data_IF_730051435586
#
_entry.id   IF_730051435586
#
_cell.length_a   1.000
_cell.length_b   1.000
_cell.length_c   1.000
_cell.angle_alpha   90.00
_cell.angle_beta   90.00
_cell.angle_gamma   90.00
#
_symmetry.space_group_name_H-M   'P 1'
#
loop_
_entity.id
_entity.type
_entity.pdbx_description
1 polymer ?
#
# COMPACT_ATOMS: atom_id res chain seq x y z
N UNK A 1 1.62 -14.37 11.41
CA UNK A 1 1.29 -15.69 12.39
C UNK A 1 -0.39 -15.99 11.34
N UNK A 2 -0.19 -16.23 10.24
CA UNK A 2 -1.73 -17.07 9.75
C UNK A 2 -1.93 -18.02 10.09
N UNK A 3 -3.74 -18.06 9.47
CA UNK A 3 -4.27 -19.49 10.25
C UNK A 3 -3.82 -20.90 9.62
N UNK A 4 -3.18 -20.62 7.98
CA UNK A 4 -2.63 -22.01 7.49
C UNK A 4 -1.50 -22.35 8.87
N UNK A 5 -0.41 -21.25 9.27
CA UNK A 5 0.63 -21.35 10.01
C UNK A 5 0.07 -22.31 11.48
N UNK A 6 -0.75 -22.17 12.00
CA UNK A 6 -1.56 -22.73 13.07
C UNK A 6 -2.03 -24.01 12.95
N UNK A 7 -3.12 -24.10 11.32
CA UNK A 7 -3.29 -25.32 11.01
C UNK A 7 -2.67 -26.79 11.18
N UNK A 8 -1.19 -26.23 10.43
CA UNK A 8 0.20 -27.01 10.47
C UNK A 8 0.34 -27.66 11.61
N UNK A 9 0.65 -26.71 12.92
CA UNK A 9 0.44 -27.01 14.43
C UNK A 9 -0.39 -28.60 15.04
N UNK A 10 -1.53 -28.67 14.29
CA UNK A 10 -2.28 -29.62 14.83
C UNK A 10 -2.89 -30.70 13.87
N UNK A 11 -2.55 -30.95 12.41
CA UNK A 11 -2.94 -31.85 11.64
C UNK A 11 -1.92 -32.59 12.21
N UNK A 12 -2.85 -34.09 11.85
CA UNK A 12 -1.87 -35.35 11.76
C UNK A 12 -1.12 -35.72 10.75
N UNK A 13 0.18 -35.21 10.33
CA UNK A 13 1.10 -35.26 9.17
C UNK A 13 1.35 -36.41 9.06
N UNK A 14 0.86 -36.65 7.82
CA UNK A 14 2.01 -37.49 7.03
C UNK A 14 3.46 -36.50 6.20
N UNK A 15 4.43 -36.64 7.15
CA UNK A 15 5.74 -35.82 6.64
C UNK A 15 6.41 -36.72 6.59
N UNK A 16 6.87 -36.72 4.64
CA UNK A 16 7.22 -37.30 3.74
C UNK A 16 8.66 -36.36 3.29
N UNK A 17 9.74 -36.77 3.79
CA UNK A 17 10.92 -35.92 3.52
C UNK A 17 11.07 -36.55 2.34
N UNK A 18 11.20 -36.03 1.08
CA UNK A 18 11.27 -36.17 -0.25
C UNK A 18 12.45 -36.34 -0.63
N UNK A 19 13.20 -35.18 -0.11
CA UNK A 19 14.39 -34.98 -0.77
C UNK A 19 15.55 -33.93 0.21
N UNK A 20 16.40 -34.15 0.43
CA UNK A 20 17.69 -33.29 0.97
C UNK A 20 18.86 -32.82 -0.07
N UNK A 21 19.24 -31.55 -0.22
CA UNK A 21 20.19 -31.77 -0.71
C UNK A 21 21.38 -30.68 -0.47
N UNK A 22 22.62 -30.71 -1.45
CA UNK A 22 23.36 -29.26 -0.45
C UNK A 22 23.80 -28.51 -1.81
N UNK A 23 23.46 -27.03 -1.58
CA UNK A 23 24.01 -26.19 -2.74
C UNK A 23 24.84 -25.41 -1.88
N UNK A 24 25.78 -25.97 -2.05
CA UNK A 24 27.21 -24.84 -1.50
C UNK A 24 27.37 -25.06 -0.03
N UNK A 25 27.08 -24.06 1.09
CA UNK A 25 27.39 -24.63 2.45
C UNK A 25 26.05 -24.91 2.72
N UNK A 26 24.72 -24.67 2.14
CA UNK A 26 23.05 -24.53 2.18
C UNK A 26 22.96 -26.03 2.67
N UNK A 27 22.16 -26.31 3.50
CA UNK A 27 21.55 -28.16 3.54
C UNK A 27 19.69 -27.12 3.45
N UNK A 28 19.17 -28.06 1.95
CA UNK A 28 17.94 -27.70 1.78
C UNK A 28 16.98 -28.81 1.92
N UNK A 29 16.06 -28.40 2.47
CA UNK A 29 14.85 -29.73 2.95
C UNK A 29 13.93 -29.67 2.51
N UNK A 30 13.31 -30.55 1.21
CA UNK A 30 11.47 -30.58 0.87
C UNK A 30 11.05 -31.79 1.74
N UNK A 31 10.04 -31.09 1.98
CA UNK A 31 8.90 -31.54 2.79
C UNK A 31 7.70 -31.73 1.78
N UNK A 32 7.04 -33.56 1.28
CA UNK A 32 5.84 -33.14 1.18
C UNK A 32 4.53 -33.56 2.57
N UNK A 33 3.86 -32.41 2.21
CA UNK A 33 2.49 -32.36 3.11
C UNK A 33 1.47 -32.66 3.07
N UNK A 34 0.72 -33.88 3.04
CA UNK A 34 -0.78 -33.96 3.19
C UNK A 34 -1.82 -33.65 4.01
N UNK A 35 -2.41 -32.70 3.87
CA UNK A 35 -3.40 -32.12 4.93
C UNK A 35 -4.65 -32.64 4.27
N UNK A 36 -5.32 -33.11 4.64
CA UNK A 36 -6.85 -34.04 4.33
C UNK A 36 -6.92 -34.54 2.85
N UNK A 37 -7.28 -33.32 1.83
CA UNK A 37 -7.79 -33.82 0.24
C UNK A 37 -6.65 -33.18 -0.48
N UNK A 38 -5.84 -32.35 0.15
CA UNK A 38 -4.69 -31.59 -0.67
C UNK A 38 -3.36 -31.67 0.00
N UNK A 39 -2.19 -31.42 -0.96
CA UNK A 39 -1.50 -31.41 -1.16
C UNK A 39 -0.92 -30.24 -1.01
N UNK A 40 0.49 -29.96 0.04
CA UNK A 40 1.36 -29.44 0.04
C UNK A 40 2.66 -29.42 0.23
N UNK A 41 3.32 -28.79 -0.93
CA UNK A 41 4.86 -28.96 -0.88
C UNK A 41 5.09 -27.50 -0.22
N UNK A 42 6.35 -28.42 1.11
CA UNK A 42 6.93 -26.94 2.01
C UNK A 42 8.48 -27.20 1.75
N UNK A 43 8.96 -25.91 1.52
CA UNK A 43 10.07 -25.59 1.02
C UNK A 43 10.87 -25.09 2.35
N UNK A 44 12.03 -25.57 3.02
CA UNK A 44 12.55 -25.03 4.23
C UNK A 44 14.30 -24.75 3.74
N UNK A 45 14.54 -23.23 3.35
CA UNK A 45 16.36 -22.84 3.04
C UNK A 45 16.72 -22.30 4.21
N UNK A 46 17.16 -22.91 5.01
CA UNK A 46 18.13 -21.71 5.38
C UNK A 46 19.48 -21.35 4.78
N UNK A 47 19.77 -19.98 5.18
CA UNK A 47 20.90 -19.35 4.38
C UNK A 47 21.89 -19.49 5.19
N UNK A 48 23.11 -20.03 4.56
CA UNK A 48 24.42 -20.40 5.05
C UNK A 48 25.54 -19.80 4.16
N UNK A 49 25.96 -18.97 4.75
CA UNK A 49 26.84 -17.67 3.86
C UNK A 49 26.40 -16.07 3.38
N UNK A 50 27.26 -15.79 2.58
CA UNK A 50 27.00 -14.45 1.87
C UNK A 50 25.71 -14.45 1.18
N UNK A 51 25.35 -15.21 0.13
CA UNK A 51 24.11 -15.31 -0.41
C UNK A 51 23.61 -16.57 -0.86
N UNK A 52 22.01 -16.69 -0.88
CA UNK A 52 21.41 -17.86 -1.59
C UNK A 52 20.21 -17.47 -2.78
N UNK A 53 20.25 -18.36 -3.68
CA UNK A 53 18.75 -18.41 -4.61
C UNK A 53 18.43 -19.59 -4.59
N UNK A 54 16.85 -19.13 -3.96
CA UNK A 54 15.76 -19.87 -3.46
C UNK A 54 14.92 -20.37 -5.07
N UNK A 55 15.48 -21.01 -5.74
CA UNK A 55 14.65 -21.37 -6.77
C UNK A 55 13.70 -22.43 -6.58
N UNK A 56 12.25 -22.51 -6.27
CA UNK A 56 11.55 -23.37 -6.28
C UNK A 56 11.16 -23.99 -7.53
N UNK A 57 11.75 -25.03 -8.05
CA UNK A 57 11.71 -25.79 -9.31
C UNK A 57 9.98 -26.04 -9.61
N UNK A 58 10.23 -25.52 -10.92
CA UNK A 58 8.65 -25.60 -11.69
C UNK A 58 8.02 -27.14 -12.02
N UNK A 59 8.90 -28.10 -11.85
CA UNK A 59 8.88 -29.67 -11.92
C UNK A 59 8.13 -30.25 -10.83
N UNK A 60 8.63 -29.67 -9.18
CA UNK A 60 8.48 -30.54 -8.44
C UNK A 60 7.05 -29.97 -7.39
N UNK A 61 6.45 -29.31 -7.68
CA UNK A 61 4.96 -28.78 -7.60
C UNK A 61 4.37 -29.31 -9.08
N UNK A 62 3.15 -30.32 -8.55
CA UNK A 62 2.14 -30.70 -9.69
C UNK A 62 1.38 -30.00 -9.79
N UNK A 63 0.76 -29.00 -11.04
CA UNK A 63 0.37 -28.02 -11.90
C UNK A 63 -1.24 -28.41 -10.78
N UNK A 64 -1.41 -27.04 -9.89
CA UNK A 64 -2.75 -26.62 -8.89
C UNK A 64 -2.24 -27.65 -7.82
N UNK A 65 -0.92 -26.93 -7.13
CA UNK A 65 -0.79 -27.89 -5.40
C UNK A 65 0.21 -26.46 -4.74
N UNK A 66 -0.47 -26.01 -3.80
CA UNK A 66 -0.13 -24.42 -2.44
C UNK A 66 1.39 -24.80 -2.49
N UNK A 67 2.10 -24.07 -2.78
CA UNK A 67 3.75 -23.84 -2.57
C UNK A 67 3.79 -22.89 -1.01
N UNK A 68 4.72 -23.59 0.03
CA UNK A 68 5.49 -22.91 1.13
C UNK A 68 6.88 -22.70 1.40
N UNK A 69 7.41 -21.75 1.07
CA UNK A 69 8.75 -21.25 1.16
C UNK A 69 9.45 -20.41 2.56
N UNK A 70 9.87 -20.88 3.44
CA UNK A 70 10.42 -20.61 4.19
C UNK A 70 12.14 -20.53 4.31
N UNK A 71 12.51 -19.32 4.03
CA UNK A 71 13.45 -18.50 4.36
C UNK A 71 14.04 -17.88 5.34
N UNK A 72 15.37 -18.46 5.81
CA UNK A 72 15.50 -17.85 7.20
C UNK A 72 17.35 -18.05 7.35
N UNK A 73 17.29 -16.59 7.83
CA UNK A 73 19.11 -16.27 8.54
C UNK A 73 20.22 -16.24 7.56
N UNK A 74 20.57 -14.98 6.99
CA UNK A 74 21.49 -15.07 5.86
C UNK A 74 21.82 -13.10 5.40
N UNK A 75 22.63 -12.91 4.32
CA UNK A 75 22.98 -11.25 4.50
C UNK A 75 22.29 -11.29 2.71
N UNK A 76 22.18 -12.54 2.32
CA UNK A 76 21.06 -12.12 0.53
C UNK A 76 20.33 -13.32 0.13
N UNK A 77 18.90 -13.08 -0.18
CA UNK A 77 18.39 -14.04 -0.38
C UNK A 77 17.23 -13.71 -2.21
N UNK A 78 17.40 -14.17 -2.93
CA UNK A 78 16.10 -13.88 -3.69
C UNK A 78 15.42 -15.39 -4.10
N UNK A 79 14.01 -15.19 -3.44
CA UNK A 79 13.22 -16.45 -3.96
C UNK A 79 12.36 -16.20 -4.66
N UNK A 80 12.00 -17.16 -6.09
CA UNK A 80 11.59 -17.28 -7.12
C UNK A 80 10.49 -18.52 -6.90
N UNK A 81 9.21 -18.00 -6.57
CA UNK A 81 8.12 -18.86 -6.48
C UNK A 81 7.50 -19.73 -7.93
N UNK A 82 7.20 -20.59 -8.45
CA UNK A 82 6.83 -21.02 -9.07
C UNK A 82 4.95 -21.02 -9.56
N UNK A 83 4.37 -21.25 -10.85
CA UNK A 83 2.88 -20.73 -10.16
C UNK A 83 1.89 -21.79 -9.96
N UNK A 84 0.72 -21.81 -9.01
CA UNK A 84 0.49 -22.26 -8.01
C UNK A 84 -0.98 -21.90 -7.90
N UNK A 85 -1.79 -22.82 -7.05
CA UNK A 85 -3.46 -21.89 -6.51
C UNK A 85 -3.05 -21.14 -5.07
N UNK A 86 -2.11 -21.36 -4.25
CA UNK A 86 -1.77 -20.45 -3.24
C UNK A 86 -0.74 -20.93 -2.83
N UNK A 87 0.03 -19.57 -2.29
CA UNK A 87 1.57 -19.44 -2.20
C UNK A 87 2.03 -18.55 -1.08
N UNK A 88 2.90 -18.99 -0.07
CA UNK A 88 3.09 -18.54 0.96
C UNK A 88 4.41 -18.59 1.16
N UNK A 89 5.35 -17.32 1.47
CA UNK A 89 6.85 -16.97 1.24
C UNK A 89 7.07 -16.80 2.52
N UNK A 90 7.48 -16.73 3.60
CA UNK A 90 8.37 -16.31 4.67
C UNK A 90 9.72 -16.19 4.26
N UNK A 91 9.93 -15.01 4.76
CA UNK A 91 11.71 -14.37 4.52
C UNK A 91 11.81 -13.88 5.63
N UNK A 92 12.30 -14.31 6.91
CA UNK A 92 12.96 -13.56 7.99
C UNK A 92 14.50 -13.67 8.20
N UNK A 93 14.93 -12.59 8.99
CA UNK A 93 16.22 -12.68 9.51
C UNK A 93 17.86 -12.28 8.18
N UNK A 94 17.07 -11.77 7.33
CA UNK A 94 17.73 -11.40 5.80
C UNK A 94 18.19 -10.40 5.49
N UNK A 95 19.44 -9.93 5.48
CA UNK A 95 19.50 -8.34 5.18
C UNK A 95 19.33 -8.19 3.90
N UNK A 96 19.34 -8.72 3.45
CA UNK A 96 18.55 -8.16 1.46
C UNK A 96 17.84 -9.04 0.96
N UNK A 97 16.40 -9.31 1.03
CA UNK A 97 15.32 -10.29 0.42
C UNK A 97 14.59 -9.53 -0.23
N UNK A 98 14.78 -10.38 -2.05
CA UNK A 98 14.17 -10.29 -3.17
C UNK A 98 13.06 -11.30 -3.43
N UNK A 99 11.97 -11.17 -3.22
CA UNK A 99 10.64 -11.93 -3.43
C UNK A 99 9.60 -11.91 -5.21
N UNK A 100 9.64 -12.94 -5.32
CA UNK A 100 9.25 -12.71 -7.07
C UNK A 100 7.82 -13.86 -6.63
N UNK A 101 6.61 -13.93 -6.83
CA UNK A 101 5.33 -14.76 -6.70
C UNK A 101 4.84 -14.36 -7.69
N UNK A 102 4.87 -15.06 -8.90
CA UNK A 102 3.56 -15.20 -9.89
C UNK A 102 2.65 -15.78 -9.78
N UNK A 103 1.23 -15.59 -10.93
CA UNK A 103 0.18 -16.38 -11.43
C UNK A 103 -0.43 -17.51 -10.11
N UNK A 104 -1.44 -16.84 -9.74
CA UNK A 104 -2.06 -18.05 -8.42
C UNK A 104 -3.67 -17.54 -8.44
N UNK A 105 -4.27 -18.49 -7.71
CA UNK A 105 -4.95 -17.48 -6.98
C UNK A 105 -5.21 -17.05 -6.01
N UNK A 106 -4.39 -17.25 -5.08
CA UNK A 106 -3.81 -16.19 -3.87
C UNK A 106 -1.97 -16.67 -3.49
N UNK A 107 -1.50 -15.30 -3.00
CA UNK A 107 -0.45 -15.07 -2.99
C UNK A 107 -0.32 -14.54 -1.67
N UNK A 108 0.63 -14.46 -0.68
CA UNK A 108 1.09 -14.18 1.25
C UNK A 108 2.57 -14.25 0.65
N UNK A 109 2.62 -12.95 0.90
CA UNK A 109 4.66 -12.47 1.21
C UNK A 109 4.51 -12.01 2.80
N UNK A 110 5.47 -11.95 3.43
CA UNK A 110 5.73 -12.07 4.38
C UNK A 110 7.42 -11.83 4.54
N UNK A 111 8.40 -10.84 4.84
CA UNK A 111 9.23 -9.91 4.73
C UNK A 111 10.34 -9.61 5.84
N UNK A 112 10.16 -10.21 6.55
CA UNK A 112 10.54 -9.34 8.40
C UNK A 112 12.20 -9.29 8.27
N UNK A 113 12.64 -8.61 9.17
CA UNK A 113 13.99 -8.27 9.88
C UNK A 113 14.86 -8.33 8.84
N UNK A 114 15.27 -7.25 7.91
CA UNK A 114 16.19 -7.27 6.90
C UNK A 114 16.43 -5.72 6.66
N UNK A 115 17.31 -5.11 5.71
CA UNK A 115 18.04 -3.82 5.83
C UNK A 115 17.40 -3.76 4.83
N UNK A 116 16.92 -4.67 3.42
CA UNK A 116 16.16 -4.11 2.44
C UNK A 116 15.52 -4.92 2.03
N UNK A 117 14.01 -4.78 1.63
CA UNK A 117 13.34 -5.76 1.23
C UNK A 117 12.83 -5.56 0.03
N UNK A 118 12.51 -6.43 -0.61
CA UNK A 118 11.84 -5.99 -2.49
C UNK A 118 10.92 -7.19 -2.65
N UNK A 119 9.51 -7.32 -2.64
CA UNK A 119 8.69 -7.82 -2.76
C UNK A 119 7.92 -7.91 -4.25
N UNK A 120 7.74 -8.79 -4.90
CA UNK A 120 7.15 -8.83 -6.21
C UNK A 120 5.54 -9.78 -6.66
N UNK A 121 4.41 -9.39 -6.75
CA UNK A 121 3.26 -9.94 -6.75
C UNK A 121 2.10 -9.69 -7.93
N UNK A 122 2.27 -11.13 -9.04
CA UNK A 122 1.66 -10.60 -10.21
C UNK A 122 0.27 -12.05 -10.38
N UNK A 123 -0.41 -11.62 -11.35
CA UNK A 123 -1.37 -12.39 -11.93
C UNK A 123 -2.16 -13.12 -10.46
N UNK A 124 -2.59 -12.83 -9.82
CA UNK A 124 -3.53 -13.48 -8.36
C UNK A 124 -4.61 -12.96 -8.79
N UNK A 125 -5.74 -14.14 -7.94
CA UNK A 125 -6.52 -13.12 -7.32
C UNK A 125 -6.59 -12.42 -6.18
N UNK A 126 -5.97 -13.11 -5.20
CA UNK A 126 -6.04 -12.34 -3.96
C UNK A 126 -4.24 -12.44 -3.37
N UNK A 127 -3.83 -10.93 -3.70
CA UNK A 127 -2.49 -10.77 -2.76
C UNK A 127 -2.67 -10.20 -1.38
N UNK A 128 -1.73 -10.84 -0.33
CA UNK A 128 -1.14 -10.00 1.09
C UNK A 128 0.15 -9.83 1.25
N UNK A 129 0.35 -8.80 1.09
CA UNK A 129 2.13 -8.61 1.29
C UNK A 129 2.36 -7.62 2.92
N UNK A 130 3.23 -8.29 3.65
CA UNK A 130 3.64 -7.88 5.00
C UNK A 130 5.17 -7.57 4.59
N UNK A 131 5.53 -6.42 4.87
CA UNK A 131 6.47 -6.07 4.99
C UNK A 131 7.19 -5.56 6.26
N UNK A 132 7.40 -6.45 7.41
CA UNK A 132 7.61 -5.18 8.66
C UNK A 132 9.06 -5.45 9.13
N UNK A 133 9.13 -4.01 9.48
CA UNK A 133 10.70 -3.85 10.09
C UNK A 133 11.71 -3.82 9.22
N UNK A 134 12.52 -2.65 7.79
CA UNK A 134 13.47 -2.79 7.46
C UNK A 134 14.09 -1.60 7.12
N UNK A 135 15.04 -0.97 6.99
CA UNK A 135 15.63 0.34 6.51
C UNK A 135 14.81 0.43 5.33
N UNK A 136 14.64 -0.37 4.01
CA UNK A 136 13.94 -0.08 2.95
C UNK A 136 13.12 -1.18 2.30
N UNK A 137 12.03 -0.92 2.24
CA UNK A 137 10.89 -1.53 1.41
C UNK A 137 10.55 -1.39 0.20
N UNK A 138 10.80 -2.28 -0.70
CA UNK A 138 9.62 -1.73 -1.86
C UNK A 138 9.09 -3.02 -2.29
N UNK A 139 7.43 -2.89 -2.34
CA UNK A 139 6.65 -3.98 -2.68
C UNK A 139 5.69 -3.33 -4.37
N UNK A 140 5.45 -4.33 -5.42
CA UNK A 140 5.02 -4.42 -6.55
C UNK A 140 4.00 -5.34 -6.25
N UNK A 141 2.24 -4.77 -6.54
CA UNK A 141 1.40 -5.93 -7.01
C UNK A 141 0.59 -5.11 -7.96
N UNK A 142 0.40 -6.00 -9.06
CA UNK A 142 -0.41 -5.49 -10.38
C UNK A 142 -0.94 -6.84 -10.99
N UNK A 143 -1.92 -6.57 -11.56
CA UNK A 143 -2.82 -7.45 -11.94
C UNK A 143 -3.02 -8.67 -11.00
N UNK A 144 -4.16 -7.90 -10.10
CA UNK A 144 -4.97 -8.66 -9.17
C UNK A 144 -6.30 -8.18 -8.84
N UNK A 145 -7.41 -9.49 -8.49
CA UNK A 145 -8.62 -8.81 -8.44
C UNK A 145 -8.67 -7.92 -6.83
N UNK A 146 -7.57 -8.58 -5.83
CA UNK A 146 -7.79 -7.96 -4.50
C UNK A 146 -6.53 -8.12 -3.78
N UNK A 147 -6.01 -6.83 -3.30
CA UNK A 147 -4.51 -6.93 -2.94
C UNK A 147 -4.82 -6.02 -1.44
N UNK A 148 -3.62 -6.49 -0.25
CA UNK A 148 -3.63 -5.90 0.98
C UNK A 148 -2.18 -5.65 1.47
N UNK A 149 -1.90 -4.43 1.39
CA UNK A 149 -0.21 -4.41 1.69
C UNK A 149 -0.02 -3.69 2.51
N UNK A 150 0.93 -4.16 3.86
CA UNK A 150 0.81 -3.63 5.06
C UNK A 150 2.81 -3.41 5.31
N UNK A 151 3.18 -2.18 5.40
CA UNK A 151 4.31 -1.74 5.22
C UNK A 151 4.81 -1.39 6.67
N UNK A 152 4.95 -1.65 7.70
CA UNK A 152 4.91 -1.23 9.00
C UNK A 152 6.69 -0.91 9.14
N UNK A 153 7.27 0.26 10.18
CA UNK A 153 8.10 0.58 10.77
C UNK A 153 9.43 0.52 9.50
N UNK A 154 10.45 1.50 9.34
CA UNK A 154 11.14 1.34 8.53
C UNK A 154 11.73 2.75 8.50
N UNK A 155 12.83 3.00 7.42
CA UNK A 155 13.19 4.53 6.68
C UNK A 155 12.83 4.74 5.79
N UNK A 156 12.28 4.04 4.75
CA UNK A 156 12.02 3.89 3.52
C UNK A 156 10.89 3.22 2.84
N UNK A 157 9.35 3.29 2.38
CA UNK A 157 9.00 2.09 1.70
C UNK A 157 8.03 3.40 0.25
N UNK A 158 8.20 2.42 -0.41
CA UNK A 158 8.26 2.57 -1.91
C UNK A 158 6.80 1.18 -2.04
N UNK A 159 5.24 1.70 -2.24
CA UNK A 159 4.48 0.54 -2.73
C UNK A 159 3.68 1.16 -3.84
N UNK A 160 3.82 0.20 -4.58
CA UNK A 160 3.04 0.08 -5.89
C UNK A 160 1.69 -1.15 -6.11
N UNK A 161 0.79 -0.59 -6.05
CA UNK A 161 -0.58 -1.42 -6.48
C UNK A 161 -1.48 -1.46 -7.47
N UNK A 162 -0.83 -1.69 -8.84
CA UNK A 162 -1.58 -1.55 -9.97
C UNK A 162 -2.62 -2.76 -10.48
N UNK A 163 -3.32 -2.16 -10.98
CA UNK A 163 -4.26 -2.67 -12.37
C UNK A 163 -5.06 -4.08 -11.31
N UNK A 164 -5.82 -3.53 -10.36
CA UNK A 164 -6.60 -4.45 -9.69
C UNK A 164 -8.39 -4.09 -9.30
N UNK A 165 -9.00 -5.08 -8.91
CA UNK A 165 -10.78 -4.29 -8.40
C UNK A 165 -10.40 -3.44 -6.78
N UNK A 166 -9.73 -4.02 -5.81
CA UNK A 166 -9.69 -3.09 -4.50
C UNK A 166 -8.56 -3.88 -4.16
N UNK A 167 -7.92 -2.35 -3.75
CA UNK A 167 -6.15 -2.14 -3.56
C UNK A 167 -6.38 -1.35 -1.51
N UNK A 168 -5.78 -2.04 -0.75
CA UNK A 168 -5.66 -1.38 0.69
C UNK A 168 -4.29 -1.60 0.99
N UNK A 169 -3.34 -0.44 1.44
CA UNK A 169 -2.16 -0.17 1.51
C UNK A 169 -2.60 1.08 2.70
N UNK A 170 -1.25 0.23 4.35
CA UNK A 170 -1.09 0.34 5.18
C UNK A 170 0.19 0.96 5.09
N UNK A 171 0.99 2.06 5.09
CA UNK A 171 2.55 2.52 5.64
C UNK A 171 2.32 3.21 6.73
N UNK A 172 3.14 2.98 7.80
CA UNK A 172 3.29 3.31 9.17
C UNK A 172 4.62 3.34 9.91
N UNK A 173 4.84 4.85 10.65
CA UNK A 173 6.24 4.71 11.73
C UNK A 173 7.54 4.51 10.43
N UNK A 174 7.39 5.36 9.27
CA UNK A 174 8.59 5.07 8.31
C UNK A 174 8.80 6.61 7.92
N UNK A 175 10.48 7.00 7.97
CA UNK A 175 11.00 8.41 7.69
C UNK A 175 10.15 8.92 6.26
N UNK A 176 10.08 8.22 5.25
CA UNK A 176 9.55 8.60 4.33
C UNK A 176 8.78 7.44 3.17
N UNK A 177 7.77 7.69 3.15
CA UNK A 177 6.56 6.94 2.23
C UNK A 177 6.09 7.30 0.67
N UNK A 178 6.17 6.23 -0.29
CA UNK A 178 5.43 7.31 -1.38
C UNK A 178 4.70 5.42 -2.19
N UNK A 179 3.60 5.99 -2.14
CA UNK A 179 1.94 5.02 -2.50
C UNK A 179 1.43 5.60 -3.59
N UNK A 180 1.34 4.23 -4.68
CA UNK A 180 0.57 4.58 -5.92
C UNK A 180 -0.14 3.40 -5.43
N UNK A 181 -1.56 3.74 -6.27
CA UNK A 181 -2.76 2.74 -6.52
C UNK A 181 -3.23 3.00 -7.95
N UNK A 182 -2.63 2.75 -9.38
CA UNK A 182 -3.32 3.47 -10.33
C UNK A 182 -3.83 2.20 -10.98
N UNK A 183 -5.27 2.68 -11.68
CA UNK A 183 -6.29 1.76 -12.34
C UNK A 183 -6.74 0.42 -11.03
N UNK A 184 -7.82 1.00 -10.32
CA UNK A 184 -8.88 0.13 -9.54
C UNK A 184 -9.82 0.70 -9.40
N UNK A 185 -10.46 -0.44 -9.18
CA UNK A 185 -11.81 0.15 -8.54
C UNK A 185 -12.05 0.97 -7.30
N UNK A 186 -11.53 0.19 -6.35
CA UNK A 186 -11.80 1.30 -4.96
C UNK A 186 -10.07 0.79 -4.50
N UNK A 187 -9.71 2.13 -3.94
CA UNK A 187 -8.36 2.13 -3.27
C UNK A 187 -8.54 3.13 -1.77
N UNK A 188 -8.19 2.18 -1.10
CA UNK A 188 -7.97 2.56 0.17
C UNK A 188 -6.88 2.75 0.60
N UNK A 189 -6.27 4.19 1.32
CA UNK A 189 -4.58 4.04 1.19
C UNK A 189 -4.67 5.20 2.56
N UNK A 190 -3.60 4.28 3.51
CA UNK A 190 -3.46 4.86 5.24
C UNK A 190 -1.93 5.28 5.11
N UNK A 191 -1.46 6.56 5.53
CA UNK A 191 0.40 6.71 5.63
C UNK A 191 -0.04 7.46 6.45
N UNK A 192 0.57 6.91 7.72
CA UNK A 192 0.29 7.40 9.49
C UNK A 192 1.96 7.78 9.74
N UNK A 193 1.82 8.89 10.58
CA UNK A 193 3.31 8.70 11.31
C UNK A 193 4.77 8.63 10.66
N UNK A 194 4.87 9.84 9.65
CA UNK A 194 5.77 9.60 8.75
C UNK A 194 6.27 11.40 8.40
N UNK A 195 7.82 11.51 8.34
CA UNK A 195 8.18 12.71 7.97
C UNK A 195 7.37 13.02 6.60
N UNK A 196 7.77 12.21 5.80
CA UNK A 196 7.11 13.05 4.56
C UNK A 196 5.98 11.83 3.80
N UNK A 197 5.11 11.98 2.68
CA UNK A 197 4.47 10.87 2.24
C UNK A 197 4.07 11.73 0.99
N UNK A 198 4.39 10.62 0.16
CA UNK A 198 3.48 10.77 -1.60
C UNK A 198 2.51 10.20 -1.46
N UNK A 199 1.25 10.52 -2.06
CA UNK A 199 0.79 8.97 -1.97
C UNK A 199 -0.51 9.38 -4.01
N UNK A 200 -0.41 8.76 -4.63
CA UNK A 200 -0.99 8.84 -5.99
C UNK A 200 -2.31 7.96 -5.77
N UNK A 201 -3.41 8.23 -6.26
CA UNK A 201 -4.24 7.12 -6.61
C UNK A 201 -4.93 7.84 -8.00
N UNK A 202 -4.34 7.66 -9.08
CA UNK A 202 -4.79 7.80 -10.82
C UNK A 202 -5.98 6.92 -10.97
N UNK A 203 -7.15 7.29 -11.63
CA UNK A 203 -7.95 6.40 -12.20
C UNK A 203 -8.66 5.24 -11.67
N UNK A 204 -9.59 5.74 -10.50
CA UNK A 204 -10.59 4.82 -9.78
C UNK A 204 -11.81 5.30 -9.45
N UNK A 205 -12.51 4.61 -9.44
CA UNK A 205 -14.10 4.61 -9.22
C UNK A 205 -14.28 5.34 -7.75
N UNK A 206 -13.70 4.60 -6.68
CA UNK A 206 -13.82 5.47 -5.36
C UNK A 206 -11.86 4.83 -4.72
N UNK A 207 -11.67 6.23 -3.90
CA UNK A 207 -10.68 6.76 -3.39
C UNK A 207 -10.89 6.83 -2.07
N UNK A 208 -10.11 6.68 -1.06
CA UNK A 208 -10.37 7.09 0.13
C UNK A 208 -8.42 6.73 0.96
N UNK A 209 -8.26 8.25 1.12
CA UNK A 209 -6.60 8.77 1.35
C UNK A 209 -6.70 9.16 2.69
N UNK A 210 -6.06 8.45 3.74
CA UNK A 210 -5.48 9.32 5.03
C UNK A 210 -4.43 9.26 4.85
N UNK A 211 -4.35 10.16 5.49
CA UNK A 211 -2.46 10.98 5.61
C UNK A 211 -2.41 11.55 6.98
N UNK A 212 -2.81 10.88 8.46
CA UNK A 212 -2.57 11.57 10.00
C UNK A 212 -1.08 11.65 10.23
N UNK A 213 -0.73 12.83 10.86
CA UNK A 213 0.32 12.77 11.70
C UNK A 213 1.65 12.72 10.73
N UNK A 214 1.65 13.35 9.99
CA UNK A 214 2.47 13.61 8.23
C UNK A 214 3.04 14.84 8.73
N UNK A 215 4.98 15.01 8.72
CA UNK A 215 5.11 16.49 8.47
C UNK A 215 4.77 17.19 7.10
N UNK A 216 5.39 16.53 6.27
CA UNK A 216 5.27 17.11 4.72
C UNK A 216 3.72 15.65 3.58
N UNK A 217 3.07 16.35 3.14
CA UNK A 217 2.11 15.19 2.71
C UNK A 217 1.85 15.69 1.17
N UNK A 218 2.15 15.26 0.44
CA UNK A 218 1.80 15.37 -0.88
C UNK A 218 0.75 14.48 -1.39
N UNK A 219 -0.59 14.69 -1.86
CA UNK A 219 -1.47 13.66 -2.44
C UNK A 219 -2.24 14.30 -3.40
N UNK A 220 -2.29 13.38 -4.45
CA UNK A 220 -2.85 13.58 -5.98
C UNK A 220 -3.53 12.13 -6.19
N UNK A 221 -5.08 12.55 -6.50
CA UNK A 221 -6.31 11.70 -6.54
C UNK A 221 -7.12 12.50 -7.68
N UNK A 222 -6.48 11.60 -9.09
CA UNK A 222 -7.66 11.98 -9.99
C UNK A 222 -8.23 10.53 -11.10
N UNK A 223 -9.49 11.55 -12.00
CA UNK A 223 -9.96 10.58 -12.37
C UNK A 223 -11.16 9.22 -12.00
N UNK A 224 -12.17 9.88 -11.25
CA UNK A 224 -12.55 9.13 -10.25
C UNK A 224 -14.05 9.36 -10.28
N UNK A 225 -15.12 8.40 -9.65
CA UNK A 225 -16.49 9.16 -8.75
C UNK A 225 -16.13 9.57 -7.74
N UNK A 226 -15.86 9.19 -6.78
CA UNK A 226 -15.63 10.00 -5.46
C UNK A 226 -14.37 9.46 -5.15
N UNK A 227 -13.73 10.66 -4.41
CA UNK A 227 -12.45 10.61 -3.68
C UNK A 227 -12.71 11.45 -2.21
N UNK A 228 -12.11 10.75 -0.90
CA UNK A 228 -12.33 11.02 0.48
C UNK A 228 -10.69 11.39 0.61
N UNK A 229 -9.97 12.82 0.81
CA UNK A 229 -9.14 12.67 1.52
C UNK A 229 -8.69 13.31 2.89
N UNK A 230 -7.93 12.71 3.90
CA UNK A 230 -8.11 12.99 4.99
C UNK A 230 -6.81 13.82 4.99
N UNK A 231 -5.82 14.90 5.38
CA UNK A 231 -4.81 14.74 6.00
C UNK A 231 -4.55 16.04 7.41
N UNK A 232 -4.89 15.10 8.19
CA UNK A 232 -4.94 15.93 9.60
C UNK A 232 -3.48 15.81 10.20
N UNK A 233 -3.42 16.95 11.08
CA UNK A 233 -2.39 17.01 12.02
C UNK A 233 -0.59 17.29 11.37
N UNK A 234 -1.07 17.57 10.06
CA UNK A 234 0.60 18.06 9.20
C UNK A 234 1.01 19.42 9.49
N UNK A 235 1.99 19.64 8.85
CA UNK A 235 2.84 20.86 8.77
C UNK A 235 2.53 21.53 7.82
N UNK A 236 2.56 20.73 6.73
CA UNK A 236 2.66 21.13 5.08
C UNK A 236 1.76 19.63 4.64
N UNK A 237 0.36 20.32 3.76
CA UNK A 237 -0.27 19.60 3.36
C UNK A 237 -0.50 19.90 1.66
N UNK A 238 0.06 19.12 0.61
CA UNK A 238 -0.57 19.41 -1.00
C UNK A 238 -1.69 18.55 -1.11
N UNK A 239 -2.43 18.70 -1.19
CA UNK A 239 -3.80 17.70 -2.09
C UNK A 239 -4.37 18.68 -3.24
N UNK A 240 -4.22 17.65 -4.29
CA UNK A 240 -4.83 17.81 -5.45
C UNK A 240 -5.76 16.59 -5.66
N UNK A 241 -7.39 17.39 -6.35
CA UNK A 241 -8.81 16.21 -6.43
C UNK A 241 -9.28 16.79 -7.91
N UNK A 242 -8.52 15.75 -9.29
CA UNK A 242 -9.25 16.47 -10.56
C UNK A 242 -9.87 15.35 -10.99
N UNK A 243 -10.83 16.04 -12.12
CA UNK A 243 -11.76 14.98 -12.46
C UNK A 243 -12.55 13.66 -11.57
N UNK A 244 -12.78 14.21 -10.63
CA UNK A 244 -13.53 13.56 -9.51
C UNK A 244 -14.99 13.98 -9.51
N UNK A 245 -16.11 12.96 -9.73
CA UNK A 245 -17.47 13.46 -9.53
C UNK A 245 -17.57 14.02 -8.34
N UNK A 246 -17.13 13.61 -6.96
CA UNK A 246 -17.20 14.03 -5.87
C UNK A 246 -16.29 13.59 -5.30
N UNK A 247 -15.83 15.14 -4.73
CA UNK A 247 -14.59 15.10 -4.15
C UNK A 247 -14.62 15.66 -2.35
N UNK A 248 -14.44 15.05 -1.38
CA UNK A 248 -14.04 15.50 0.04
C UNK A 248 -13.21 15.45 0.44
N UNK A 249 -12.37 16.79 0.97
CA UNK A 249 -11.15 16.77 1.46
C UNK A 249 -11.27 17.82 3.09
N UNK A 250 -10.51 16.87 3.90
CA UNK A 250 -9.92 17.31 5.09
C UNK A 250 -8.76 17.38 5.40
N UNK A 251 -8.11 19.17 5.32
CA UNK A 251 -6.71 19.28 5.44
C UNK A 251 -6.22 20.20 6.82
N UNK A 252 -5.08 20.12 7.54
CA UNK A 252 -5.08 20.81 8.64
C UNK A 252 -3.61 21.91 8.14
N UNK A 253 -2.96 22.48 9.03
CA UNK A 253 -1.91 23.41 8.95
C UNK A 253 -1.36 23.56 7.59
N UNK A 254 -1.05 24.60 6.90
CA UNK A 254 0.30 25.12 5.98
C UNK A 254 -0.37 24.18 4.51
N UNK A 255 -1.94 24.07 4.34
CA UNK A 255 -2.60 23.48 3.36
C UNK A 255 -2.62 24.06 2.47
N UNK A 256 -2.46 23.56 0.95
CA UNK A 256 -2.45 24.09 -0.52
C UNK A 256 -3.65 22.89 -0.86
N UNK A 257 -4.47 23.44 -0.97
CA UNK A 257 -5.54 22.64 -1.75
C UNK A 257 -6.10 23.13 -3.22
N UNK A 258 -5.84 21.97 -4.03
CA UNK A 258 -6.79 22.14 -5.80
C UNK A 258 -7.53 21.32 -5.95
N UNK A 259 -9.06 21.42 -5.66
CA UNK A 259 -10.07 20.86 -6.44
C UNK A 259 -10.74 21.31 -7.90
N UNK A 260 -10.28 20.44 -8.55
CA UNK A 260 -11.04 20.66 -10.28
C UNK A 260 -11.79 19.74 -10.84
N UNK A 261 -12.48 20.34 -12.05
CA UNK A 261 -13.01 19.22 -12.78
C UNK A 261 -14.28 18.32 -12.16
N UNK A 262 -15.47 18.32 -11.41
CA UNK A 262 -15.99 17.72 -10.61
C UNK A 262 -17.48 18.06 -10.69
N UNK A 263 -18.41 17.40 -9.87
CA UNK A 263 -20.01 17.50 -9.97
C UNK A 263 -19.84 18.13 -8.49
N UNK A 264 -19.18 17.84 -7.33
CA UNK A 264 -19.31 18.43 -6.22
C UNK A 264 -18.16 18.14 -5.48
N UNK A 265 -18.06 19.53 -4.74
CA UNK A 265 -16.59 19.61 -4.13
C UNK A 265 -16.63 20.09 -2.76
N UNK A 266 -16.25 19.52 -1.67
CA UNK A 266 -16.43 19.81 -0.02
C UNK A 266 -15.02 19.99 0.17
N UNK A 267 -14.53 21.10 0.71
CA UNK A 267 -12.88 21.22 0.95
C UNK A 267 -13.21 22.32 3.16
N UNK A 268 -12.74 21.04 3.87
CA UNK A 268 -12.83 21.76 5.08
C UNK A 268 -11.40 21.80 6.16
N UNK A 269 -11.10 23.12 6.36
CA UNK A 269 -9.63 22.99 6.49
C UNK A 269 -9.79 23.57 7.97
N UNK A 270 -9.86 23.27 9.17
CA UNK A 270 -9.56 23.30 10.54
C UNK A 270 -8.37 23.45 10.85
N UNK A 271 -7.90 24.40 11.72
CA UNK A 271 -6.62 24.81 12.49
C UNK A 271 -5.26 25.11 11.65
N UNK A 272 -4.94 25.51 11.31
CA UNK A 272 -3.69 26.62 10.74
C UNK A 272 -3.06 27.63 10.98
N UNK A 273 -1.82 27.88 10.66
CA UNK A 273 -0.87 28.98 10.18
C UNK A 273 -1.53 29.78 8.82
N UNK A 274 -1.40 28.85 8.01
CA UNK A 274 -1.98 28.96 6.82
C UNK A 274 -2.88 28.05 5.67
N UNK A 275 -3.70 28.74 5.19
CA UNK A 275 -4.41 28.01 4.18
C UNK A 275 -4.58 28.23 2.31
N UNK A 276 -4.82 27.60 1.43
CA UNK A 276 -4.59 28.06 0.46
C UNK A 276 -5.63 26.90 -0.47
N UNK A 277 -6.64 27.29 -1.03
CA UNK A 277 -8.05 26.89 -1.40
C UNK A 277 -8.33 27.12 -2.60
N UNK A 278 -7.89 26.33 -3.82
CA UNK A 278 -8.39 26.74 -5.11
C UNK A 278 -9.47 25.25 -5.49
N UNK A 279 -11.03 25.93 -5.77
CA UNK A 279 -12.12 24.88 -6.01
C UNK A 279 -12.31 25.44 -7.38
N UNK A 280 -12.40 24.74 -8.33
CA UNK A 280 -12.53 25.51 -10.03
C UNK A 280 -13.37 24.46 -10.95
N UNK A 281 -14.13 24.88 -11.90
CA UNK A 281 -14.86 23.83 -12.77
C UNK A 281 -15.74 22.75 -12.08
N UNK A 282 -16.33 22.96 -11.00
CA UNK A 282 -17.33 22.26 -10.72
C UNK A 282 -19.05 22.31 -10.53
N UNK A 283 -19.84 21.96 -10.34
CA UNK A 283 -21.01 22.37 -9.81
C UNK A 283 -20.82 23.18 -9.02
N UNK A 284 -21.08 21.96 -7.65
CA UNK A 284 -21.21 22.72 -6.42
C UNK A 284 -19.82 22.72 -5.62
N UNK A 285 -19.70 23.68 -5.05
CA UNK A 285 -18.53 23.98 -4.04
C UNK A 285 -18.72 24.84 -2.48
N UNK A 286 -18.50 23.69 -1.40
CA UNK A 286 -18.71 23.54 0.21
C UNK A 286 -17.08 24.10 0.15
N UNK A 287 -16.77 25.24 0.85
CA UNK A 287 -15.38 25.27 1.63
C UNK A 287 -15.60 25.67 3.15
N UNK A 288 -15.36 25.28 3.98
CA UNK A 288 -15.03 25.76 5.27
C UNK A 288 -13.99 25.98 5.73
N UNK A 289 -13.65 27.22 6.16
CA UNK A 289 -11.98 27.17 6.93
C UNK A 289 -12.26 28.09 8.35
N UNK A 290 -11.61 27.21 9.17
CA UNK A 290 -12.02 27.58 10.80
C UNK A 290 -10.42 27.63 11.56
N UNK A 291 -10.47 28.64 12.13
CA UNK A 291 -9.23 28.43 13.47
C UNK A 291 -8.21 28.56 12.69
N UNK A 292 -8.44 29.41 10.93
CA UNK A 292 -6.90 29.88 10.76
C UNK A 292 -6.32 31.24 10.62
N UNK A 293 -5.03 31.58 10.52
CA UNK A 293 -4.11 33.00 11.01
C UNK A 293 -4.43 33.66 9.16
N UNK A 294 -4.14 33.16 8.19
CA UNK A 294 -4.24 33.67 6.97
C UNK A 294 -4.64 32.42 5.98
N UNK A 295 -5.95 32.82 5.43
CA UNK A 295 -6.39 31.78 4.21
C UNK A 295 -6.80 32.59 3.35
N UNK A 296 -6.25 31.92 2.04
CA UNK A 296 -6.69 32.23 0.63
C UNK A 296 -7.82 31.31 -0.16
N UNK A 297 -8.66 32.13 -0.24
CA UNK A 297 -10.28 30.83 -1.19
C UNK A 297 -10.46 31.31 -2.40
N UNK A 298 -10.03 30.93 -3.25
CA UNK A 298 -10.63 31.31 -5.13
C UNK A 298 -11.46 30.27 -5.44
N UNK A 299 -12.69 30.24 -5.70
CA UNK A 299 -13.74 29.49 -6.19
C UNK A 299 -13.92 30.08 -7.46
N UNK A 300 -14.22 29.56 -8.33
CA UNK A 300 -14.34 29.87 -9.88
C UNK A 300 -15.00 28.99 -10.86
N UNK A 301 -15.30 29.07 -11.83
CA UNK A 301 -16.53 28.33 -12.82
C UNK A 301 -18.04 27.80 -12.33
N UNK A 302 -18.29 27.51 -10.63
CA UNK A 302 -19.33 27.03 -9.69
C UNK A 302 -20.77 27.44 -10.95
N UNK A 303 -21.42 26.58 -10.59
CA UNK A 303 -23.13 26.72 -10.25
C UNK A 303 -23.61 26.97 -9.15
N UNK A 304 -22.91 27.15 -7.92
CA UNK A 304 -23.46 27.03 -6.47
C UNK A 304 -21.82 26.76 -5.39
N UNK A 305 -21.52 28.06 -4.78
CA UNK A 305 -20.58 28.11 -4.04
C UNK A 305 -21.33 28.57 -2.63
N UNK A 306 -20.88 27.88 -1.17
CA UNK A 306 -20.67 27.97 0.14
C UNK A 306 -19.16 28.36 0.51
N UNK A 307 -19.05 29.73 0.85
CA UNK A 307 -17.84 29.21 1.52
C UNK A 307 -17.95 30.18 2.95
N UNK A 308 -17.38 29.34 3.90
CA UNK A 308 -18.00 29.64 5.75
C UNK A 308 -16.23 30.19 6.07
N UNK A 309 -16.09 31.02 7.08
CA UNK A 309 -15.00 30.97 7.76
C UNK A 309 -15.33 31.62 9.00
N UNK A 310 -14.58 30.67 10.19
CA UNK A 310 -14.79 30.77 11.12
C UNK A 310 -13.42 31.61 12.20
N UNK A 311 -13.28 32.32 12.63
CA UNK A 311 -12.56 32.75 14.05
C UNK A 311 -10.44 32.97 12.87
N UNK A 312 -10.92 33.52 11.35
CA UNK A 312 -10.23 33.78 10.35
C UNK A 312 -9.63 35.15 10.72
N UNK A 313 -7.81 35.11 11.19
CA UNK A 313 -7.58 36.62 11.51
C UNK A 313 -7.19 37.43 9.90
N UNK A 314 -6.91 36.69 8.80
CA UNK A 314 -6.92 37.46 7.86
C UNK A 314 -7.29 36.18 6.49
N UNK A 315 -8.45 36.52 5.32
CA UNK A 315 -8.93 36.37 4.46
C UNK A 315 -8.93 36.51 3.03
N UNK A 316 -8.38 36.41 1.90
CA UNK A 316 -8.24 36.68 1.00
C UNK A 316 -9.48 35.53 -0.01
N UNK A 317 -10.35 35.98 -0.81
CA UNK A 317 -11.46 35.72 -1.07
C UNK A 317 -11.78 35.80 -2.27
N UNK A 318 -12.07 34.76 -3.09
CA UNK A 318 -12.38 35.46 -4.41
C UNK A 318 -13.38 34.24 -5.24
N UNK A 319 -14.84 34.77 -5.10
CA UNK A 319 -16.01 34.00 -5.36
C UNK A 319 -16.96 34.47 -6.01
N UNK A 320 -17.47 33.73 -7.67
CA UNK A 320 -18.09 34.82 -8.44
C UNK A 320 -19.41 35.17 -7.82
N UNK A 321 -19.57 36.15 -8.36
CA UNK A 321 -21.38 36.61 -7.59
C UNK A 321 -22.33 35.62 -8.47
N UNK A 322 -22.88 34.78 -7.48
CA UNK A 322 -24.21 34.40 -8.51
C UNK A 322 -25.51 35.15 -8.55
#
# INVERSE_FOLDING_TARGET
MSPLCKRLRKATVLRELIRGWRNGENVEFEYRMQIEDDVVDVFHFPVVGDSAVVDVPDGDVSDGESAVVDVSDGESAVVDVPDGESDVVDVSDVENAGVDVPDGDSAVLDVSDGESAVGDVFDVENAGVDVPNGERAVVDVSDVESAVVDVPNGERAVVDVSDGESAVVDVSDVESAIVGVPNGERAVVDVSDVESAIVGVPNGERAIVDVPDVQNAGVDVSDGERAVVDVPNGERAVVDVSDVENAGVDVSDGAVVDVSDGESAVVDVPNGERAIVDVSDVKNAGVDVSDVENAGVDVSDVESAVVDFSDVESAVVDVPNG
#
